data_IF_202439112471
#
_entry.id   IF_202439112471
#
_cell.length_a   1.000
_cell.length_b   1.000
_cell.length_c   1.000
_cell.angle_alpha   90.00
_cell.angle_beta   90.00
_cell.angle_gamma   90.00
#
_symmetry.space_group_name_H-M   'P 1'
#
loop_
_entity.id
_entity.type
_entity.pdbx_description
1 polymer ?
#
# COMPACT_ATOMS: atom_id res chain seq x y z
N UNK A 1 2.97 3.98 -10.91
CA UNK A 1 3.70 3.11 -11.90
C UNK A 1 4.62 2.23 -10.70
N UNK A 2 5.24 2.87 -9.87
CA UNK A 2 6.39 2.09 -8.89
C UNK A 2 5.48 1.18 -8.09
N UNK A 3 4.13 1.40 -7.40
CA UNK A 3 3.23 0.58 -6.74
C UNK A 3 3.22 -0.86 -7.76
N UNK A 4 3.09 -0.70 -9.03
CA UNK A 4 2.23 -1.99 -9.72
C UNK A 4 3.71 -2.37 -10.25
N UNK A 5 4.78 -2.02 -10.60
CA UNK A 5 6.37 -2.64 -10.96
C UNK A 5 6.16 -3.44 -9.72
N UNK A 6 6.68 -2.93 -8.63
CA UNK A 6 6.77 -3.66 -7.23
C UNK A 6 6.18 -4.83 -6.92
N UNK A 7 4.60 -4.84 -7.39
CA UNK A 7 3.74 -5.85 -6.81
C UNK A 7 3.79 -7.05 -8.12
N UNK A 8 4.41 -6.61 -9.40
CA UNK A 8 4.72 -7.97 -10.59
C UNK A 8 5.66 -8.47 -10.33
N UNK A 9 6.40 -8.26 -9.00
CA UNK A 9 7.51 -9.34 -9.03
C UNK A 9 7.59 -10.08 -8.01
N UNK A 10 8.15 -11.53 -8.32
CA UNK A 10 8.17 -12.51 -7.90
C UNK A 10 8.44 -12.25 -6.43
N UNK A 11 7.95 -13.66 -5.59
CA UNK A 11 8.32 -13.60 -3.99
C UNK A 11 9.76 -14.10 -3.75
N UNK A 12 10.89 -14.36 -5.09
CA UNK A 12 12.21 -14.58 -5.04
C UNK A 12 13.08 -13.24 -5.80
N UNK A 13 11.97 -12.22 -6.59
CA UNK A 13 12.64 -10.96 -6.64
C UNK A 13 12.68 -9.83 -5.61
N UNK A 14 11.77 -10.09 -4.99
CA UNK A 14 11.39 -9.11 -4.09
C UNK A 14 12.53 -9.96 -3.10
N UNK A 15 12.58 -10.95 -2.78
CA UNK A 15 13.57 -11.22 -1.13
C UNK A 15 14.98 -11.43 -1.71
N UNK A 16 15.39 -11.54 -3.36
CA UNK A 16 16.31 -10.72 -3.61
C UNK A 16 17.12 -9.02 -3.95
N UNK A 17 16.04 -8.53 -3.97
CA UNK A 17 16.10 -7.30 -3.80
C UNK A 17 15.73 -6.75 -2.23
N UNK A 18 15.28 -7.53 -1.53
CA UNK A 18 14.76 -7.10 -0.04
C UNK A 18 16.24 -7.46 1.03
N UNK A 19 17.36 -8.52 0.18
CA UNK A 19 18.41 -9.29 0.45
C UNK A 19 19.30 -8.49 1.34
N UNK A 20 19.12 -7.41 1.52
CA UNK A 20 19.72 -6.44 2.28
C UNK A 20 18.96 -6.17 4.16
N UNK A 21 18.31 -6.98 3.87
CA UNK A 21 17.53 -6.51 5.23
C UNK A 21 16.95 -7.78 5.76
N UNK A 22 17.12 -9.01 5.32
CA UNK A 22 16.47 -10.27 5.86
C UNK A 22 15.92 -10.57 7.36
N UNK A 23 14.71 -10.04 7.69
CA UNK A 23 14.03 -9.96 8.94
C UNK A 23 12.51 -10.85 8.57
N UNK A 24 11.98 -11.99 9.74
CA UNK A 24 10.82 -11.99 9.54
C UNK A 24 10.02 -11.45 9.10
N UNK A 25 8.94 -11.65 8.47
CA UNK A 25 7.77 -10.74 7.95
C UNK A 25 8.28 -9.79 6.22
N UNK A 26 9.15 -9.96 6.18
CA UNK A 26 9.78 -8.86 5.01
C UNK A 26 8.81 -8.30 4.69
N UNK A 27 8.36 -8.94 3.29
CA UNK A 27 6.77 -8.64 2.35
C UNK A 27 5.93 -8.18 3.24
N UNK A 28 5.57 -8.43 4.45
CA UNK A 28 4.04 -7.77 4.51
C UNK A 28 4.58 -6.23 5.48
N UNK A 29 6.15 -6.03 6.03
CA UNK A 29 6.43 -4.99 6.10
C UNK A 29 6.58 -3.63 4.59
N UNK A 30 6.75 -4.40 3.73
CA UNK A 30 7.19 -3.78 2.39
C UNK A 30 5.51 -3.79 2.10
N UNK A 31 4.42 -4.62 2.12
CA UNK A 31 2.93 -3.82 1.91
C UNK A 31 2.63 -3.03 2.56
N UNK A 32 3.27 -2.86 3.68
CA UNK A 32 2.61 -2.02 4.81
C UNK A 32 3.18 -0.15 4.79
N UNK A 33 4.81 -0.70 4.11
CA UNK A 33 5.11 0.99 3.51
C UNK A 33 5.06 1.26 2.57
N UNK A 34 5.22 0.13 1.22
CA UNK A 34 3.93 0.88 0.43
C UNK A 34 3.09 1.27 0.52
N UNK A 35 1.76 0.81 1.30
CA UNK A 35 0.36 1.09 1.00
C UNK A 35 0.50 2.61 1.75
N UNK A 36 1.10 2.70 3.13
CA UNK A 36 1.64 3.65 3.57
C UNK A 36 1.75 5.04 2.96
N UNK A 37 2.62 4.84 1.82
CA UNK A 37 2.65 5.96 0.79
C UNK A 37 1.62 6.15 -0.19
N UNK A 38 0.66 5.05 -0.36
CA UNK A 38 -0.26 5.46 -1.14
C UNK A 38 -1.36 6.24 -0.48
N UNK A 39 -1.75 5.60 1.08
CA UNK A 39 -2.37 6.10 1.87
C UNK A 39 -2.34 8.03 2.13
N UNK A 40 -1.34 8.17 2.79
CA UNK A 40 -0.43 9.42 2.35
C UNK A 40 -0.82 10.08 1.29
N UNK A 41 -0.32 9.56 -0.29
CA UNK A 41 -0.35 10.55 -1.30
C UNK A 41 -1.66 10.89 -2.00
N UNK A 42 -2.97 9.54 -1.44
CA UNK A 42 -4.30 9.81 -1.82
C UNK A 42 -4.74 11.19 -0.31
N UNK A 43 -4.57 11.26 0.70
CA UNK A 43 -4.47 12.02 1.13
C UNK A 43 -4.38 13.42 0.66
N UNK A 44 -2.75 13.46 0.47
CA UNK A 44 -2.70 15.19 0.08
C UNK A 44 -3.55 15.68 -1.59
N UNK A 45 -3.51 14.21 -2.21
CA UNK A 45 -4.33 14.60 -3.64
C UNK A 45 -5.91 15.11 -2.87
N UNK A 46 -6.59 14.29 -2.24
CA UNK A 46 -7.95 15.07 -1.52
C UNK A 46 -7.66 16.52 -1.12
N UNK A 47 -6.53 17.19 -0.62
CA UNK A 47 -6.56 18.26 -0.32
C UNK A 47 -6.59 19.76 -1.01
N UNK A 48 -5.59 19.08 -2.43
CA UNK A 48 -5.37 19.35 -3.59
C UNK A 48 -6.69 19.59 -4.26
N UNK A 49 -7.60 19.24 -4.08
CA UNK A 49 -8.90 18.62 -4.94
C UNK A 49 -9.77 19.83 -4.03
N UNK A 50 -11.02 20.23 -5.03
CA UNK A 50 -12.16 20.92 -4.71
C UNK A 50 -13.29 20.57 -3.98
N UNK A 51 -12.54 19.01 -4.72
CA UNK A 51 -14.10 17.79 -3.96
C UNK A 51 -14.14 17.51 -2.69
N UNK A 52 -14.86 17.56 -2.15
CA UNK A 52 -15.22 17.02 -0.80
C UNK A 52 -15.15 15.93 -0.63
N UNK A 53 -14.16 15.09 -1.37
CA UNK A 53 -14.24 13.76 -0.98
C UNK A 53 -13.63 13.17 0.40
N UNK A 54 -14.78 12.65 0.89
CA UNK A 54 -15.12 12.27 2.47
C UNK A 54 -13.82 11.27 2.74
N UNK A 55 -13.17 11.24 3.91
CA UNK A 55 -12.14 10.26 4.74
C UNK A 55 -12.17 9.01 4.34
N UNK A 56 -13.50 8.91 4.14
CA UNK A 56 -13.74 7.31 3.83
C UNK A 56 -13.55 7.24 2.39
N UNK A 57 -14.29 7.93 1.56
CA UNK A 57 -13.44 7.31 0.23
C UNK A 57 -12.40 7.38 -0.06
N UNK A 58 -10.99 8.01 0.32
CA UNK A 58 -9.95 7.38 0.31
C UNK A 58 -9.19 6.32 0.93
N UNK A 59 -9.72 5.80 2.16
CA UNK A 59 -9.61 4.65 2.69
C UNK A 59 -10.25 3.79 2.10
N UNK A 60 -11.62 3.73 1.18
CA UNK A 60 -11.70 2.70 0.70
C UNK A 60 -11.12 2.36 -1.04
N UNK A 61 -10.81 3.40 -1.82
CA UNK A 61 -9.67 3.23 -3.15
C UNK A 61 -8.50 2.79 -2.40
N UNK A 62 -7.57 3.08 -1.32
CA UNK A 62 -6.71 1.95 -0.85
C UNK A 62 -7.06 0.93 -0.68
N UNK A 63 -7.99 0.46 0.04
CA UNK A 63 -8.48 -1.20 -0.01
C UNK A 63 -8.75 -1.55 -0.96
N UNK A 64 -9.58 -0.83 -2.50
CA UNK A 64 -9.91 -1.33 -3.46
C UNK A 64 -8.72 -1.56 -4.06
N UNK A 65 -7.68 -0.61 -4.22
CA UNK A 65 -6.59 -0.91 -4.86
C UNK A 65 -5.94 -1.94 -4.12
N UNK A 66 -5.65 -2.35 -2.93
CA UNK A 66 -4.84 -3.63 -2.07
C UNK A 66 -5.44 -4.88 -2.93
N UNK A 67 -6.64 -5.18 -2.51
CA UNK A 67 -8.02 -5.91 -3.26
C UNK A 67 -7.41 -6.30 -4.62
N UNK A 68 -7.22 -5.62 -5.38
CA UNK A 68 -7.00 -5.52 -7.20
C UNK A 68 -5.71 -6.06 -6.94
N UNK A 69 -4.79 -5.60 -6.31
CA UNK A 69 -3.26 -5.71 -5.97
C UNK A 69 -3.45 -6.91 -6.02
N UNK A 70 -3.55 -8.08 -4.69
CA UNK A 70 -3.59 -9.37 -4.18
C UNK A 70 -4.02 -10.15 -5.57
N UNK A 71 -5.24 -9.73 -6.21
CA UNK A 71 -5.95 -10.17 -7.49
C UNK A 71 -4.90 -10.52 -8.86
N UNK A 72 -4.36 -8.92 -8.65
CA UNK A 72 -3.38 -9.11 -9.62
C UNK A 72 -1.82 -9.72 -9.81
N UNK A 73 -1.32 -10.40 -8.73
CA UNK A 73 -0.66 -11.38 -7.97
C UNK A 73 -0.66 -12.63 -7.88
N UNK A 74 -2.23 -13.20 -8.13
CA UNK A 74 -2.39 -14.63 -8.30
C UNK A 74 -2.27 -14.60 -9.43
N UNK A 75 -1.92 -13.85 -10.43
CA UNK A 75 -1.48 -14.18 -12.20
C UNK A 75 -0.22 -14.06 -12.02
N UNK A 76 0.71 -13.88 -11.05
CA UNK A 76 1.96 -13.92 -10.85
C UNK A 76 2.60 -15.07 -10.76
N UNK A 77 3.16 -16.03 -11.93
CA UNK A 77 4.17 -17.61 -11.04
C UNK A 77 4.37 -16.96 -9.76
N UNK A 78 5.08 -17.81 -8.82
CA UNK A 78 6.02 -17.65 -8.18
C UNK A 78 5.47 -16.66 -7.05
N UNK A 79 4.21 -15.97 -7.05
CA UNK A 79 3.66 -15.55 -5.86
C UNK A 79 2.06 -15.99 -4.74
N UNK A 80 2.55 -15.70 -3.78
CA UNK A 80 1.67 -16.24 -3.13
C UNK A 80 0.38 -14.90 -2.21
N UNK A 81 -0.53 -14.81 -3.50
CA UNK A 81 -1.51 -13.80 -2.46
C UNK A 81 -2.33 -14.13 -1.01
N UNK A 82 -2.30 -13.53 -0.44
CA UNK A 82 -2.98 -14.23 1.19
C UNK A 82 -3.44 -12.79 1.22
N UNK A 83 -4.56 -13.22 2.15
CA UNK A 83 -4.97 -12.60 3.65
C UNK A 83 -4.35 -11.50 4.57
N UNK A 84 -3.04 -11.81 4.84
CA UNK A 84 -2.13 -11.70 5.57
C UNK A 84 -1.71 -10.04 4.78
N UNK A 85 -1.52 -10.10 3.09
CA UNK A 85 -0.76 -8.84 2.47
C UNK A 85 -1.89 -8.03 2.18
N UNK A 86 -3.30 -8.25 2.51
CA UNK A 86 -4.35 -7.62 2.31
C UNK A 86 -4.39 -6.64 3.42
N UNK A 87 -4.09 -7.42 4.43
CA UNK A 87 -4.13 -6.61 6.63
C UNK A 87 -3.40 -5.79 5.95
N UNK A 88 -1.57 -5.89 5.72
CA UNK A 88 -0.65 -5.37 5.97
C UNK A 88 -1.42 -3.33 5.12
N UNK A 89 -1.44 -4.26 3.84
CA UNK A 89 -2.13 -3.21 2.60
C UNK A 89 -3.03 -1.97 3.62
N UNK A 90 -4.15 -2.56 3.88
CA UNK A 90 -4.90 -2.05 4.87
C UNK A 90 -4.49 -0.88 5.78
N UNK A 91 -3.78 -1.80 6.59
CA UNK A 91 -3.13 -1.05 7.77
C UNK A 91 -2.11 0.37 7.25
N UNK A 92 -1.08 -0.49 5.84
CA UNK A 92 -0.32 0.62 5.82
C UNK A 92 -1.41 1.78 4.93
N UNK A 93 -2.89 1.84 4.45
CA UNK A 93 -2.71 2.66 3.85
C UNK A 93 -3.68 3.91 5.07
N UNK A 94 -4.14 3.28 6.39
CA UNK A 94 -4.68 4.03 7.04
C UNK A 94 -3.34 4.46 8.43
N UNK A 95 -1.99 4.02 8.22
CA UNK A 95 -1.19 4.48 9.00
C UNK A 95 -0.87 5.68 7.83
N UNK A 96 -0.22 6.06 6.47
CA UNK A 96 -0.14 6.82 5.51
C UNK A 96 -1.12 8.14 5.74
N UNK A 97 -2.31 7.63 4.98
CA UNK A 97 -3.46 8.55 6.28
C UNK A 97 -3.63 9.47 7.02
N UNK A 98 -3.75 8.76 8.44
CA UNK A 98 -3.68 9.25 9.58
C UNK A 98 -2.26 10.02 9.49
N UNK A 99 -1.07 9.83 9.47
CA UNK A 99 0.32 10.12 9.75
C UNK A 99 -0.03 11.51 8.83
N UNK A 100 -0.30 11.76 7.78
CA UNK A 100 -0.75 12.81 6.85
C UNK A 100 -1.35 13.50 7.84
N UNK A 101 -2.87 13.25 8.09
CA UNK A 101 -3.98 14.25 8.85
C UNK A 101 -3.34 14.73 10.46
N UNK A 102 -2.49 13.93 10.88
CA UNK A 102 -1.76 14.45 11.93
C UNK A 102 -0.46 15.37 11.91
N UNK A 103 0.08 15.25 10.81
CA UNK A 103 1.09 16.38 10.74
C UNK A 103 1.19 17.61 9.61
N UNK A 104 -0.20 17.43 8.56
CA UNK A 104 -0.28 18.26 7.78
C UNK A 104 -0.88 19.75 8.40
N UNK A 105 -0.68 20.89 8.17
CA UNK A 105 -0.82 22.03 8.97
C UNK A 105 -2.58 21.83 8.91
N UNK A 106 -2.93 22.22 9.74
CA UNK A 106 -4.70 22.10 9.70
C UNK A 106 -4.96 23.96 9.00
N UNK A 107 -5.08 23.89 7.69
CA UNK A 107 -5.24 25.05 7.09
C UNK A 107 -6.75 25.90 7.74
#
# INVERSE_FOLDING_TARGET
>A
MVLFLLSSLSDSDLSSFAFSFSFPFDDKVMHLALYSVLGGTLQFGRLSSSSALGHWTVIAIGIIYGVSDEWHQSFVPGRNPSAADLLADTMGVLIGYGFYVLVAPKA
#
